data_IF_213992970842
#
_entry.id   IF_213992970842
#
_cell.length_a   1.000
_cell.length_b   1.000
_cell.length_c   1.000
_cell.angle_alpha   90.00
_cell.angle_beta   90.00
_cell.angle_gamma   90.00
#
_symmetry.space_group_name_H-M   'P 1'
#
loop_
_entity.id
_entity.type
_entity.pdbx_description
1 polymer ?
#
# COMPACT_ATOMS: atom_id res chain seq x y z
N UNK A 1 16.66 -48.56 50.61
CA UNK A 1 17.51 -49.30 49.33
C UNK A 1 16.51 -48.86 48.05
N UNK A 2 16.84 -47.41 47.83
CA UNK A 2 17.42 -48.15 46.46
C UNK A 2 16.13 -48.49 45.13
N UNK A 3 15.45 -47.75 43.70
CA UNK A 3 16.40 -47.89 42.90
C UNK A 3 15.95 -46.17 42.13
N UNK A 4 16.89 -45.73 41.90
CA UNK A 4 16.73 -44.32 41.22
C UNK A 4 15.98 -44.68 39.43
N UNK A 5 15.31 -44.50 38.89
CA UNK A 5 14.98 -44.51 37.55
C UNK A 5 15.03 -43.00 36.96
N UNK A 6 16.02 -42.87 36.24
CA UNK A 6 16.59 -41.25 36.06
C UNK A 6 15.40 -41.71 34.28
N UNK A 7 14.44 -40.91 34.18
CA UNK A 7 13.54 -40.45 32.82
C UNK A 7 13.55 -39.41 32.77
N UNK A 8 14.62 -39.16 31.65
CA UNK A 8 14.84 -37.55 31.12
C UNK A 8 13.59 -37.30 30.17
N UNK A 9 12.16 -36.44 31.07
CA UNK A 9 11.42 -36.21 30.07
C UNK A 9 11.57 -35.15 29.10
N UNK A 10 12.00 -35.73 27.61
CA UNK A 10 11.84 -34.86 26.51
C UNK A 10 10.90 -33.70 26.99
N UNK A 11 11.49 -32.57 26.34
CA UNK A 11 10.98 -31.10 26.17
C UNK A 11 10.13 -31.18 25.19
N UNK A 12 8.89 -31.35 25.14
CA UNK A 12 7.71 -30.67 23.95
C UNK A 12 7.54 -30.14 23.75
N UNK A 13 8.81 -29.08 22.62
CA UNK A 13 8.33 -27.99 22.78
C UNK A 13 7.07 -28.05 21.60
N UNK A 14 6.03 -27.76 21.61
CA UNK A 14 5.10 -27.48 20.13
C UNK A 14 5.40 -26.02 19.43
N UNK A 15 6.15 -26.36 18.41
CA UNK A 15 6.16 -25.77 16.82
C UNK A 15 4.87 -25.08 16.79
N UNK A 16 4.19 -23.93 16.88
CA UNK A 16 3.75 -23.04 16.69
C UNK A 16 3.79 -22.97 14.95
N UNK A 17 3.23 -23.84 14.30
CA UNK A 17 3.02 -23.20 13.05
C UNK A 17 2.23 -21.91 12.63
N UNK A 18 2.20 -20.83 12.88
CA UNK A 18 2.07 -19.85 12.50
C UNK A 18 1.67 -20.36 10.78
N UNK A 19 0.47 -20.81 10.59
CA UNK A 19 -0.28 -20.72 9.46
C UNK A 19 -0.24 -18.98 8.82
N UNK A 20 0.50 -18.53 8.02
CA UNK A 20 -0.37 -17.36 7.88
C UNK A 20 -1.06 -17.71 6.45
N UNK A 21 -2.31 -17.26 6.60
CA UNK A 21 -3.00 -17.51 5.69
C UNK A 21 -2.73 -16.40 4.62
N UNK A 22 -2.12 -16.94 3.65
CA UNK A 22 -2.29 -16.10 2.13
C UNK A 22 -3.48 -17.08 1.78
N UNK A 23 -4.46 -15.67 1.38
CA UNK A 23 -4.96 -15.85 0.13
C UNK A 23 -5.35 -16.29 -0.90
N UNK A 24 -5.02 -17.28 -1.50
CA UNK A 24 -4.73 -17.48 -2.77
C UNK A 24 -5.59 -17.16 -4.04
N UNK A 25 -5.11 -15.62 -4.43
CA UNK A 25 -5.38 -15.16 -5.17
C UNK A 25 -4.87 -15.88 -6.80
N UNK A 26 -5.56 -16.56 -7.96
CA UNK A 26 -5.18 -17.55 -8.96
C UNK A 26 -3.76 -16.61 -9.72
N UNK A 27 -3.57 -15.56 -9.43
CA UNK A 27 -2.67 -15.14 -10.04
C UNK A 27 -1.25 -14.62 -9.34
N UNK A 28 -1.58 -14.96 -8.04
CA UNK A 28 -0.13 -15.11 -7.29
C UNK A 28 -0.27 -14.96 -5.55
N UNK A 29 0.17 -14.53 -5.18
CA UNK A 29 0.78 -14.43 -3.66
C UNK A 29 0.11 -13.06 -3.47
N UNK A 30 -0.59 -12.34 -2.11
CA UNK A 30 -0.89 -11.04 -2.16
C UNK A 30 0.33 -11.09 -0.75
N UNK A 31 0.34 -9.37 -0.54
CA UNK A 31 1.11 -9.58 0.16
C UNK A 31 1.11 -7.76 1.05
N UNK A 32 1.50 -7.64 2.00
CA UNK A 32 1.11 -6.16 2.65
C UNK A 32 2.22 -5.44 2.18
N UNK A 33 1.78 -3.70 1.86
CA UNK A 33 2.69 -2.95 1.81
C UNK A 33 2.11 -1.84 2.68
N UNK A 34 3.90 -1.06 3.12
CA UNK A 34 3.39 0.37 3.70
C UNK A 34 4.14 1.27 3.52
N UNK A 35 4.29 2.62 3.63
CA UNK A 35 4.89 2.90 3.83
C UNK A 35 4.61 4.60 4.45
N UNK A 36 5.98 5.56 3.63
CA UNK A 36 5.65 7.19 3.44
C UNK A 36 5.30 7.80 2.46
N UNK A 37 4.79 9.06 1.74
CA UNK A 37 4.53 9.82 0.65
C UNK A 37 4.82 11.04 0.81
N UNK A 38 6.05 11.38 0.69
CA UNK A 38 6.58 12.85 0.69
C UNK A 38 6.55 13.82 -0.43
N UNK A 39 6.10 15.01 -0.36
CA UNK A 39 6.17 15.94 -1.64
C UNK A 39 7.09 17.37 -1.30
N UNK A 40 8.49 17.12 -1.76
CA UNK A 40 9.45 18.26 -1.61
C UNK A 40 9.24 18.18 0.27
N UNK A 41 8.86 17.28 0.71
CA UNK A 41 9.63 16.76 1.62
C UNK A 41 8.07 17.43 2.80
N UNK A 42 7.32 17.38 2.22
CA UNK A 42 5.75 17.59 2.78
C UNK A 42 5.10 16.42 2.88
N UNK A 43 4.20 16.41 3.95
CA UNK A 43 3.40 14.82 4.02
C UNK A 43 2.06 14.86 2.92
N UNK A 44 2.73 13.99 1.70
CA UNK A 44 1.13 13.81 0.94
C UNK A 44 -0.37 13.52 1.85
N UNK A 45 -0.90 14.48 0.95
CA UNK A 45 -2.75 13.74 1.73
C UNK A 45 -3.59 13.81 0.77
N UNK A 46 -4.62 13.33 0.92
CA UNK A 46 -5.95 13.12 -0.26
C UNK A 46 -5.87 12.72 -1.22
N UNK A 47 -4.68 11.33 -1.49
CA UNK A 47 -4.19 11.38 -2.63
C UNK A 47 -4.63 9.14 -2.12
N UNK A 48 -4.34 8.74 -3.84
CA UNK A 48 -4.04 7.38 -3.50
C UNK A 48 -2.81 6.65 -4.20
N UNK A 49 -2.17 5.54 -3.36
CA UNK A 49 -1.54 4.89 -4.05
C UNK A 49 -2.08 3.78 -4.71
N UNK A 50 -1.42 3.36 -6.30
CA UNK A 50 -1.37 2.31 -6.82
C UNK A 50 -0.76 1.47 -7.34
N UNK A 51 -0.54 0.17 -6.90
CA UNK A 51 0.62 -0.75 -7.69
C UNK A 51 -0.10 -1.41 -8.82
N UNK A 52 0.46 -1.33 -10.07
CA UNK A 52 0.06 -1.95 -10.97
C UNK A 52 1.50 -3.09 -10.97
N UNK A 53 0.90 -4.21 -11.97
CA UNK A 53 2.06 -5.15 -12.53
C UNK A 53 2.64 -4.29 -13.39
N UNK A 54 3.60 -4.72 -13.69
CA UNK A 54 4.72 -3.99 -14.57
C UNK A 54 5.14 -4.72 -15.66
N UNK A 55 4.35 -6.18 -15.59
CA UNK A 55 4.59 -6.93 -16.60
C UNK A 55 2.89 -7.14 -17.19
N UNK A 56 2.47 -7.19 -18.85
CA UNK A 56 1.35 -7.02 -19.14
C UNK A 56 0.96 -6.19 -19.36
N UNK A 57 -0.52 -6.04 -19.42
CA UNK A 57 -1.83 -4.54 -19.97
C UNK A 57 -1.68 -3.65 -18.52
N UNK A 58 -0.46 -3.46 -17.34
CA UNK A 58 -0.38 -2.57 -16.32
C UNK A 58 -1.65 -2.57 -15.50
N UNK A 59 -2.15 -3.70 -15.07
CA UNK A 59 -3.62 -4.36 -14.67
C UNK A 59 -2.91 -3.68 -12.90
N UNK A 60 -3.93 -2.91 -12.20
CA UNK A 60 -4.19 -2.53 -10.82
C UNK A 60 -4.44 -3.87 -10.52
N UNK A 61 -3.23 -3.95 -9.52
CA UNK A 61 -2.69 -4.85 -8.46
C UNK A 61 -3.42 -4.56 -6.76
N UNK A 62 -3.24 -3.63 -6.55
CA UNK A 62 -4.05 -2.74 -5.36
C UNK A 62 -3.87 -1.40 -5.58
N UNK A 63 -4.60 -0.88 -4.56
CA UNK A 63 -4.80 0.68 -4.03
C UNK A 63 -5.09 0.53 -2.76
N UNK A 64 -4.15 2.20 -2.14
CA UNK A 64 -4.28 2.80 -0.84
C UNK A 64 -4.44 3.93 -0.88
N UNK A 65 -5.46 4.36 -0.15
CA UNK A 65 -5.31 5.50 0.50
C UNK A 65 -4.06 6.48 1.06
N UNK A 66 -3.41 7.91 0.92
CA UNK A 66 -2.59 8.17 1.75
C UNK A 66 -3.22 8.87 2.37
N UNK A 67 -2.84 9.04 3.96
CA UNK A 67 -3.43 10.11 4.82
C UNK A 67 -2.38 10.64 5.54
N UNK A 68 -1.96 11.93 5.63
CA UNK A 68 -1.08 12.48 6.31
C UNK A 68 0.35 12.00 6.22
N UNK A 69 0.45 11.75 4.93
CA UNK A 69 1.72 11.12 4.01
C UNK A 69 1.89 9.46 4.27
N UNK A 70 1.18 9.03 5.13
CA UNK A 70 0.97 7.56 5.06
C UNK A 70 0.14 6.35 4.26
N UNK A 71 0.75 5.22 4.20
CA UNK A 71 -0.47 4.25 3.10
C UNK A 71 0.07 2.87 4.15
N UNK A 72 -1.14 2.08 4.25
CA UNK A 72 -0.71 0.91 4.74
C UNK A 72 -1.84 0.33 3.94
N UNK A 73 -1.58 -1.16 3.22
CA UNK A 73 -2.44 -1.96 2.49
C UNK A 73 -2.66 -2.88 2.53
N UNK A 74 -3.21 -3.91 3.71
CA UNK A 74 -3.04 -5.35 4.00
C UNK A 74 -2.75 -6.69 3.23
N UNK A 75 -2.67 -7.07 3.50
CA UNK A 75 -2.53 -8.45 2.75
C UNK A 75 -3.49 -8.99 1.87
N UNK A 76 -4.48 -9.18 2.21
CA UNK A 76 -5.80 -9.49 1.98
C UNK A 76 -6.30 -8.35 0.64
N UNK A 77 -5.82 -6.91 0.14
CA UNK A 77 -5.72 -6.61 -0.32
C UNK A 77 -4.81 -5.47 -1.33
N UNK A 78 -3.59 -6.05 -0.94
CA UNK A 78 -2.39 -6.02 -1.37
C UNK A 78 -1.53 -6.56 -2.37
N UNK A 79 -0.74 -5.93 -3.21
CA UNK A 79 -0.32 -6.36 -4.52
C UNK A 79 -0.09 -7.54 -4.31
N UNK A 80 0.61 -7.78 -5.81
CA UNK A 80 0.79 -9.54 -5.65
C UNK A 80 2.48 -9.24 -5.86
N UNK A 81 3.15 -10.04 -5.29
CA UNK A 81 4.64 -10.42 -5.78
C UNK A 81 5.40 -9.79 -6.63
N UNK A 82 6.87 -9.39 -7.02
CA UNK A 82 7.11 -9.29 -7.91
C UNK A 82 7.72 -7.65 -8.27
N UNK A 83 8.25 -7.30 -9.87
CA UNK A 83 7.97 -5.48 -9.85
C UNK A 83 6.96 -5.32 -10.31
N UNK A 84 6.43 -4.13 -9.88
CA UNK A 84 5.05 -3.03 -10.05
C UNK A 84 5.62 -1.65 -10.22
N UNK A 85 5.15 -1.08 -10.90
CA UNK A 85 4.75 -0.03 -11.80
C UNK A 85 3.55 0.88 -10.46
N UNK A 86 4.43 1.61 -9.51
CA UNK A 86 3.47 2.42 -8.87
C UNK A 86 2.97 3.75 -9.23
N UNK A 87 1.74 4.53 -9.11
CA UNK A 87 1.31 5.26 -9.29
C UNK A 87 0.94 6.48 -8.16
N UNK A 88 0.86 7.44 -7.77
CA UNK A 88 0.56 8.48 -6.73
C UNK A 88 -0.39 9.45 -7.46
N UNK A 89 -1.80 9.17 -6.90
CA UNK A 89 -2.91 10.12 -7.76
C UNK A 89 -3.85 11.23 -6.93
N UNK A 90 -4.14 12.43 -6.97
CA UNK A 90 -4.56 13.31 -6.06
C UNK A 90 -5.70 12.42 -5.78
N UNK A 91 -6.51 12.55 -5.22
CA UNK A 91 -7.97 12.41 -4.82
C UNK A 91 -9.02 13.22 -5.05
N UNK A 92 -9.13 12.91 -6.09
CA UNK A 92 -10.42 13.63 -6.82
C UNK A 92 -11.81 13.81 -5.76
N UNK A 93 -11.92 14.48 -5.40
CA UNK A 93 -13.13 15.11 -4.14
C UNK A 93 -14.48 14.76 -4.89
N UNK A 94 -15.02 13.67 -5.54
CA UNK A 94 -16.01 13.30 -6.13
C UNK A 94 -17.46 13.29 -4.70
N UNK A 95 -16.71 12.75 -4.02
CA UNK A 95 -17.92 12.57 -2.78
C UNK A 95 -18.55 13.78 -2.21
N UNK A 96 -17.73 14.78 -1.80
CA UNK A 96 -18.19 16.26 -1.09
C UNK A 96 -18.82 16.78 -1.86
N UNK A 97 -18.30 17.11 -3.22
CA UNK A 97 -19.06 17.84 -4.65
C UNK A 97 -19.94 17.18 -5.02
N UNK A 98 -20.14 16.09 -4.61
CA UNK A 98 -21.61 15.14 -4.98
C UNK A 98 -22.45 15.72 -3.91
N UNK A 99 -22.50 15.53 -2.97
CA UNK A 99 -22.97 15.67 -1.26
C UNK A 99 -23.49 17.69 -1.56
N UNK A 100 -22.99 18.46 -1.80
CA UNK A 100 -23.12 19.58 -2.09
C UNK A 100 -24.02 19.85 -2.56
N UNK A 101 -23.69 19.20 -4.37
CA UNK A 101 -24.81 19.61 -5.45
C UNK A 101 -26.21 19.12 -4.82
N UNK A 102 -26.08 17.80 -4.08
CA UNK A 102 -27.40 17.57 -3.94
C UNK A 102 -28.36 18.10 -2.70
N UNK A 103 -27.48 19.24 -2.06
CA UNK A 103 -28.06 19.77 -1.02
C UNK A 103 -28.47 21.33 -1.47
N UNK A 104 -28.20 21.37 -2.56
CA UNK A 104 -29.09 22.56 -3.77
C UNK A 104 -28.71 24.13 -3.85
N UNK A 105 -27.32 24.57 -2.71
CA UNK A 105 -26.32 25.62 -2.68
C UNK A 105 -25.43 25.58 -4.06
N UNK A 106 -25.49 26.09 -5.15
CA UNK A 106 -24.88 25.84 -6.41
C UNK A 106 -24.10 26.76 -6.76
N UNK A 107 -23.46 27.84 -5.73
CA UNK A 107 -23.24 28.84 -5.39
C UNK A 107 -21.70 28.97 -4.94
N UNK A 108 -21.53 28.16 -3.91
CA UNK A 108 -20.80 27.34 -3.37
C UNK A 108 -19.41 26.67 -3.68
N UNK A 109 -18.75 27.00 -4.83
CA UNK A 109 -17.56 25.98 -5.11
C UNK A 109 -16.35 26.28 -4.24
N UNK A 110 -16.54 25.04 -3.41
CA UNK A 110 -15.58 25.11 -2.13
C UNK A 110 -14.23 25.01 -2.76
N UNK A 111 -13.22 25.83 -2.55
CA UNK A 111 -11.92 25.01 -3.62
C UNK A 111 -11.62 23.63 -3.02
N UNK A 112 -11.54 22.56 -3.52
CA UNK A 112 -10.79 21.07 -3.48
C UNK A 112 -9.25 21.85 -3.83
N UNK A 113 -8.84 22.02 -2.93
CA UNK A 113 -7.45 21.84 -3.22
C UNK A 113 -6.55 20.72 -3.18
N UNK A 114 -6.49 20.64 -4.57
CA UNK A 114 -6.27 19.27 -4.91
C UNK A 114 -4.38 19.35 -4.93
N UNK A 115 -3.86 18.61 -4.11
CA UNK A 115 -2.28 18.45 -4.45
C UNK A 115 -2.39 18.17 -5.83
N UNK A 116 -1.17 18.65 -6.43
CA UNK A 116 -0.44 18.36 -7.69
C UNK A 116 1.19 17.59 -7.94
N UNK A 117 0.30 16.18 -7.84
CA UNK A 117 1.06 15.58 -8.41
C UNK A 117 2.24 15.39 -9.99
N UNK A 118 3.87 15.40 -9.60
CA UNK A 118 4.08 15.74 -11.06
C UNK A 118 3.84 14.14 -12.24
N UNK A 119 3.86 14.84 -12.91
CA UNK A 119 3.45 13.81 -14.13
C UNK A 119 4.08 12.12 -14.29
N UNK A 120 5.60 12.25 -14.09
CA UNK A 120 6.62 11.15 -13.65
C UNK A 120 6.46 10.31 -12.24
N UNK A 121 5.17 10.60 -11.32
CA UNK A 121 4.69 10.09 -10.59
C UNK A 121 3.03 9.67 -10.51
N UNK A 122 2.20 10.13 -11.49
CA UNK A 122 1.46 9.83 -11.62
C UNK A 122 0.72 9.22 -13.50
N UNK A 123 0.15 9.78 -14.39
CA UNK A 123 -0.16 9.59 -15.66
C UNK A 123 0.76 9.08 -16.10
N UNK A 124 2.21 9.06 -16.19
CA UNK A 124 3.23 8.74 -16.70
C UNK A 124 4.40 8.49 -15.64
N UNK A 125 4.19 7.40 -14.62
CA UNK A 125 4.78 7.56 -13.48
C UNK A 125 6.20 6.53 -13.92
N UNK A 126 7.18 7.03 -13.48
CA UNK A 126 8.69 5.92 -13.58
C UNK A 126 8.68 5.48 -12.16
N UNK A 127 7.68 5.11 -11.23
CA UNK A 127 8.30 5.09 -10.21
C UNK A 127 7.78 3.17 -10.17
N UNK A 128 8.86 2.62 -9.77
CA UNK A 128 8.98 0.98 -9.89
C UNK A 128 9.35 0.52 -8.57
N UNK A 129 9.08 -0.56 -8.12
CA UNK A 129 9.11 -1.67 -6.41
C UNK A 129 8.99 -2.70 -6.93
N UNK A 130 10.39 -3.62 -6.18
CA UNK A 130 10.08 -4.89 -6.02
C UNK A 130 9.44 -5.65 -4.90
N UNK A 131 8.02 -6.02 -4.97
CA UNK A 131 7.37 -6.50 -3.95
C UNK A 131 7.77 -7.94 -3.84
N UNK A 132 8.18 -8.31 -2.17
CA UNK A 132 9.24 -9.35 -1.87
C UNK A 132 7.45 -9.99 -1.18
N UNK A 133 8.08 -11.59 -1.23
CA UNK A 133 7.68 -12.13 -0.16
C UNK A 133 7.39 -12.01 1.35
N UNK A 134 8.29 -11.34 2.04
CA UNK A 134 8.50 -11.15 3.10
C UNK A 134 8.00 -9.95 3.34
N UNK A 135 6.70 -9.69 3.99
CA UNK A 135 6.15 -8.37 4.35
C UNK A 135 6.70 -6.91 5.27
N UNK A 136 7.55 -7.97 5.87
CA UNK A 136 8.73 -6.75 6.57
C UNK A 136 9.61 -6.11 5.74
N UNK A 137 10.12 -6.62 4.41
CA UNK A 137 10.89 -5.77 3.76
C UNK A 137 9.50 -4.55 2.72
N UNK A 138 8.40 -5.08 2.62
CA UNK A 138 7.75 -4.19 1.82
C UNK A 138 7.14 -3.15 2.47
N UNK A 139 8.32 -2.03 3.25
CA UNK A 139 7.94 -0.71 4.11
C UNK A 139 8.43 -0.16 2.37
N UNK A 140 8.07 0.62 1.40
CA UNK A 140 8.29 0.92 0.11
C UNK A 140 7.79 2.91 0.65
N UNK A 141 9.07 3.56 0.98
CA UNK A 141 8.48 5.28 1.16
C UNK A 141 8.88 6.00 -0.28
N UNK A 142 8.44 7.27 -0.49
CA UNK A 142 8.31 7.58 -1.08
C UNK A 142 8.74 9.16 -1.68
N UNK A 143 9.91 9.60 -1.99
CA UNK A 143 10.07 11.02 -1.67
C UNK A 143 9.54 11.56 -2.78
N UNK A 144 9.07 12.63 -3.57
CA UNK A 144 8.66 12.84 -4.55
C UNK A 144 9.37 14.08 -4.62
N UNK A 145 9.75 15.08 -5.61
CA UNK A 145 10.10 16.09 -6.33
C UNK A 145 9.21 16.91 -7.21
N UNK A 146 8.46 17.94 -6.81
CA UNK A 146 7.67 18.88 -7.47
C UNK A 146 8.24 19.31 -9.03
N UNK A 147 9.47 19.63 -8.63
CA UNK A 147 10.94 20.49 -9.92
C UNK A 147 11.62 18.84 -10.53
N UNK A 148 12.03 18.81 -11.43
CA UNK A 148 12.95 18.07 -12.09
C UNK A 148 14.16 18.76 -11.38
N UNK A 149 15.22 17.75 -11.04
CA UNK A 149 16.20 17.92 -10.68
C UNK A 149 17.60 18.43 -12.50
#
# INVERSE_FOLDING_TARGET
>A
MQTLHRFSLLLFIPLWTLGCGMSEDPRGARVGVRGTVLLDGQPVDRARILFLSAEGENKVTATGSIVDGFYNIPAERGPLVGKMRVKIQPDKIELEEFEAARKGDLRKRVPVETITIPAKYNVKSELVREIQEDETQNVLDFDLESKPK
#
